data_IF_496157893614
#
_entry.id   IF_496157893614
#
_cell.length_a   1.000
_cell.length_b   1.000
_cell.length_c   1.000
_cell.angle_alpha   90.00
_cell.angle_beta   90.00
_cell.angle_gamma   90.00
#
_symmetry.space_group_name_H-M   'P 1'
#
loop_
_entity.id
_entity.type
_entity.pdbx_description
1 polymer ?
#
# COMPACT_ATOMS: atom_id res chain seq x y z
N UNK A 1 -3.71 11.16 1.40
CA UNK A 1 -2.12 11.95 1.12
C UNK A 1 -3.03 12.78 -0.41
N UNK A 2 -3.29 13.44 -0.36
CA UNK A 2 -3.60 14.29 -1.67
C UNK A 2 -2.95 15.22 -1.50
N UNK A 3 -1.98 15.96 -1.85
CA UNK A 3 -1.75 17.30 -2.17
C UNK A 3 -2.03 17.87 -2.91
N UNK A 4 -2.80 17.22 -4.04
CA UNK A 4 -3.96 17.68 -5.34
C UNK A 4 -4.96 17.62 -5.06
N UNK A 5 -6.13 18.05 -5.65
CA UNK A 5 -7.32 17.78 -6.25
C UNK A 5 -7.56 16.67 -7.54
N UNK A 6 -6.35 16.63 -8.04
CA UNK A 6 -6.16 16.35 -9.33
C UNK A 6 -6.59 14.70 -9.05
N UNK A 7 -6.99 13.85 -9.87
CA UNK A 7 -6.59 12.79 -10.02
C UNK A 7 -5.56 12.31 -10.56
N UNK A 8 -4.45 11.12 -9.79
CA UNK A 8 -3.51 10.64 -9.98
C UNK A 8 -3.43 9.20 -10.68
N UNK A 9 -3.27 9.28 -11.68
CA UNK A 9 -3.23 8.13 -12.63
C UNK A 9 -1.43 7.67 -12.42
N UNK A 10 -1.45 6.16 -12.13
CA UNK A 10 0.02 5.53 -11.85
C UNK A 10 -0.80 4.16 -13.26
N UNK A 11 0.55 4.23 -14.09
CA UNK A 11 0.99 3.05 -14.57
C UNK A 11 2.04 2.19 -14.63
N UNK A 12 1.73 1.05 -14.53
CA UNK A 12 3.25 -0.20 -14.39
C UNK A 12 3.02 -0.59 -15.50
N UNK A 13 4.61 -0.18 -16.68
CA UNK A 13 5.07 -0.74 -17.24
C UNK A 13 6.53 -1.19 -16.93
N UNK A 14 6.65 -2.59 -17.70
CA UNK A 14 7.58 -3.42 -16.88
C UNK A 14 7.95 -3.67 -15.76
N UNK A 15 8.51 -2.86 -15.04
CA UNK A 15 8.89 -3.18 -13.76
C UNK A 15 9.22 -2.22 -12.70
N UNK A 16 8.63 -1.97 -11.47
CA UNK A 16 8.77 -1.08 -10.55
C UNK A 16 8.78 -1.89 -9.51
N UNK A 17 9.93 -1.35 -8.25
CA UNK A 17 10.78 -2.20 -7.31
C UNK A 17 11.02 -1.01 -6.29
N UNK A 18 10.74 -1.41 -4.82
CA UNK A 18 10.96 -0.80 -3.83
C UNK A 18 10.21 0.28 -3.80
N UNK A 19 10.87 1.77 -3.53
CA UNK A 19 10.39 2.92 -3.85
C UNK A 19 8.96 2.95 -4.85
N UNK A 20 9.53 2.48 -5.81
CA UNK A 20 8.58 2.87 -7.59
C UNK A 20 7.49 2.08 -7.06
N UNK A 21 7.33 0.99 -6.50
CA UNK A 21 5.92 -0.05 -6.04
C UNK A 21 5.09 0.86 -5.03
N UNK A 22 5.73 1.37 -4.46
CA UNK A 22 5.19 2.41 -3.55
C UNK A 22 4.32 3.53 -3.99
N UNK A 23 5.41 3.99 -5.02
CA UNK A 23 4.86 5.28 -5.94
C UNK A 23 3.68 4.84 -6.43
N UNK A 24 4.15 3.56 -7.63
CA UNK A 24 2.83 2.81 -8.35
C UNK A 24 1.69 2.63 -7.15
N UNK A 25 1.74 2.29 -6.44
CA UNK A 25 0.12 1.85 -4.89
C UNK A 25 -0.37 2.67 -4.73
N UNK A 26 0.44 4.48 -4.82
CA UNK A 26 -0.18 5.48 -3.89
C UNK A 26 -1.28 6.23 -4.81
N UNK A 27 -1.17 6.02 -6.01
CA UNK A 27 -2.21 7.03 -7.26
C UNK A 27 -3.48 6.14 -6.85
N UNK A 28 -4.43 7.10 -7.42
CA UNK A 28 -6.23 6.82 -6.77
C UNK A 28 -6.34 6.01 -8.49
N UNK A 29 -6.10 5.51 -9.47
CA UNK A 29 -6.16 4.60 -10.51
C UNK A 29 -4.71 4.30 -10.77
N UNK A 30 -5.01 3.05 -10.84
CA UNK A 30 -3.86 2.19 -11.06
C UNK A 30 -3.97 1.18 -12.10
N UNK A 31 -3.19 1.00 -12.91
CA UNK A 31 -2.80 0.68 -14.42
C UNK A 31 -2.12 -0.10 -14.47
N UNK A 32 -2.40 -1.21 -14.83
CA UNK A 32 -1.38 -3.07 -15.12
C UNK A 32 -0.98 -3.21 -16.53
N UNK A 33 -0.07 -2.71 -17.29
CA UNK A 33 0.20 -3.78 -18.36
C UNK A 33 1.06 -5.00 -18.28
N UNK A 34 0.97 -5.89 -19.25
CA UNK A 34 1.02 -7.26 -19.62
C UNK A 34 2.57 -7.45 -19.08
N UNK A 35 3.43 -8.76 -18.19
CA UNK A 35 5.01 -8.49 -17.77
C UNK A 35 5.31 -7.40 -17.46
N UNK A 36 4.37 -7.07 -16.25
CA UNK A 36 4.88 -6.57 -15.34
C UNK A 36 5.50 -7.50 -14.33
N UNK A 37 5.96 -6.44 -13.07
CA UNK A 37 6.64 -6.78 -12.04
C UNK A 37 6.41 -5.57 -11.11
N UNK A 38 6.16 -6.31 -10.07
CA UNK A 38 6.54 -5.64 -8.57
C UNK A 38 7.21 -6.09 -7.49
N UNK A 39 8.25 -5.38 -7.13
CA UNK A 39 8.94 -6.05 -5.83
C UNK A 39 8.98 -5.17 -4.76
N UNK A 40 8.96 -5.76 -3.43
CA UNK A 40 8.92 -4.97 -2.19
C UNK A 40 9.87 -5.48 -1.35
N UNK A 41 10.87 -4.84 -0.56
CA UNK A 41 12.14 -5.44 0.37
C UNK A 41 12.37 -4.54 1.38
N UNK A 42 13.06 -3.95 2.26
CA UNK A 42 13.50 -3.35 3.49
C UNK A 42 14.26 -2.52 3.08
N UNK A 43 14.45 -1.55 3.91
CA UNK A 43 15.09 -0.39 3.69
C UNK A 43 17.12 -0.64 3.48
N UNK A 44 17.41 -0.49 2.72
CA UNK A 44 19.40 0.06 2.82
C UNK A 44 19.69 0.88 2.99
N UNK A 45 20.57 1.15 3.59
CA UNK A 45 21.75 2.27 3.59
C UNK A 45 22.74 2.44 4.92
N UNK A 46 23.40 3.41 4.77
CA UNK A 46 24.84 3.35 5.26
C UNK A 46 24.38 4.66 6.27
N UNK A 47 25.33 4.14 7.82
CA UNK A 47 25.22 5.48 8.86
C UNK A 47 26.40 5.50 9.29
N UNK A 48 26.53 6.56 9.57
CA UNK A 48 28.07 7.29 9.70
C UNK A 48 28.01 8.18 11.49
N UNK A 49 29.13 8.18 11.72
CA UNK A 49 28.47 8.44 13.09
C UNK A 49 29.51 7.99 14.55
N UNK A 50 28.64 8.49 15.58
CA UNK A 50 29.41 7.82 16.73
C UNK A 50 28.15 6.61 16.89
N UNK A 51 28.35 5.73 17.54
CA UNK A 51 28.02 4.16 17.41
C UNK A 51 26.12 4.60 17.97
N UNK A 52 25.87 5.34 19.24
CA UNK A 52 24.75 5.26 19.45
C UNK A 52 23.82 6.52 18.71
N UNK A 53 24.84 7.34 17.95
CA UNK A 53 24.01 8.22 16.78
C UNK A 53 23.36 6.96 16.00
N UNK A 54 24.34 6.37 15.30
CA UNK A 54 23.72 5.27 14.04
C UNK A 54 22.99 4.45 14.98
N UNK A 55 22.60 3.86 15.81
CA UNK A 55 21.59 3.16 16.78
C UNK A 55 20.41 4.29 16.55
N UNK A 56 19.98 5.13 17.04
CA UNK A 56 19.30 6.00 17.06
C UNK A 56 18.78 6.04 15.75
N UNK A 57 19.59 6.42 14.11
CA UNK A 57 19.24 6.67 13.44
C UNK A 57 18.28 4.89 12.86
N UNK A 58 19.10 4.14 12.82
CA UNK A 58 18.29 2.77 12.36
C UNK A 58 16.85 2.52 13.21
N UNK A 59 16.85 2.81 14.43
CA UNK A 59 15.45 2.61 15.08
C UNK A 59 14.52 4.12 14.45
N UNK A 60 15.15 5.11 13.97
CA UNK A 60 14.38 5.67 13.51
C UNK A 60 13.93 5.49 12.31
N UNK A 61 14.51 5.14 11.12
CA UNK A 61 14.21 4.67 9.90
C UNK A 61 13.78 3.26 10.10
N UNK A 62 13.67 2.62 10.70
CA UNK A 62 13.07 0.72 10.80
C UNK A 62 11.12 2.03 10.95
N UNK A 63 11.33 2.13 12.34
CA UNK A 63 10.03 2.74 12.66
C UNK A 63 9.04 3.20 11.60
N UNK A 64 9.72 4.23 11.16
CA UNK A 64 9.36 5.47 9.65
C UNK A 64 8.86 4.00 8.46
N UNK A 65 9.75 3.52 8.40
CA UNK A 65 9.48 2.28 7.13
C UNK A 65 8.40 1.69 7.57
N UNK A 66 8.40 1.12 8.85
CA UNK A 66 7.23 0.05 9.01
C UNK A 66 5.97 0.98 8.87
N UNK A 67 5.66 2.44 9.40
CA UNK A 67 4.81 3.09 8.93
C UNK A 67 3.95 3.25 7.55
N UNK A 68 5.26 4.34 7.20
CA UNK A 68 4.90 4.31 5.31
C UNK A 68 4.42 2.81 4.37
N UNK A 69 5.32 1.79 4.98
CA UNK A 69 5.08 0.51 3.69
C UNK A 69 3.54 -0.04 4.61
N UNK A 70 3.10 0.02 5.47
CA UNK A 70 1.82 -0.09 6.11
C UNK A 70 0.68 1.20 5.83
N UNK A 71 1.26 2.02 5.64
CA UNK A 71 0.07 3.19 4.94
C UNK A 71 -0.32 2.88 3.54
N UNK A 72 0.81 2.91 3.12
CA UNK A 72 0.78 2.66 0.94
C UNK A 72 0.37 1.74 0.86
N UNK A 73 0.94 0.57 1.60
CA UNK A 73 0.84 -0.67 0.93
C UNK A 73 -0.42 -1.70 1.21
N UNK A 74 -0.87 -1.38 2.42
CA UNK A 74 -2.75 -1.98 2.91
C UNK A 74 -3.43 -1.31 2.26
N UNK A 75 -4.68 -2.03 1.97
CA UNK A 75 -4.62 -3.67 1.74
C UNK A 75 -3.75 -4.12 0.32
N UNK A 76 -3.14 -3.97 -0.38
CA UNK A 76 -2.31 -4.35 -1.17
C UNK A 76 -1.54 -5.38 -0.59
N UNK A 77 -0.60 -5.60 0.18
CA UNK A 77 0.31 -6.23 0.93
C UNK A 77 -0.81 -6.39 2.38
N UNK A 78 -0.87 -8.10 2.52
CA UNK A 78 -1.17 -8.35 3.77
C UNK A 78 -0.06 -7.87 4.96
N UNK A 79 -1.14 -7.72 6.09
CA UNK A 79 0.18 -7.33 7.64
C UNK A 79 1.50 -8.33 7.77
N UNK A 80 0.82 -9.94 7.52
CA UNK A 80 2.11 -10.57 7.53
C UNK A 80 3.34 -10.55 6.05
N UNK A 81 2.57 -10.45 5.34
CA UNK A 81 3.57 -9.50 3.60
C UNK A 81 4.85 -9.01 4.19
N UNK A 82 4.09 -7.67 5.15
CA UNK A 82 4.81 -6.13 5.40
C UNK A 82 5.98 -6.86 6.67
N UNK A 83 5.05 -7.73 7.59
CA UNK A 83 6.01 -8.47 9.36
C UNK A 83 7.56 -8.60 8.23
N UNK A 84 6.69 -9.99 7.17
CA UNK A 84 8.50 -11.00 6.35
C UNK A 84 8.73 -9.27 6.15
N UNK A 85 8.57 -8.69 4.94
CA UNK A 85 9.39 -7.64 4.49
C UNK A 85 10.37 -6.90 5.63
N UNK A 86 9.98 -6.77 6.59
CA UNK A 86 10.78 -5.78 8.02
C UNK A 86 11.53 -6.76 8.07
N UNK A 87 11.39 -8.05 8.37
CA UNK A 87 12.25 -8.84 8.55
C UNK A 87 13.23 -9.38 7.80
N UNK A 88 13.72 -8.64 6.63
CA UNK A 88 14.69 -8.92 5.51
C UNK A 88 14.05 -9.67 4.55
N UNK A 89 12.84 -10.56 4.42
CA UNK A 89 12.42 -11.07 2.97
C UNK A 89 11.66 -10.28 1.79
N UNK A 90 11.84 -10.59 0.62
CA UNK A 90 11.66 -10.29 0.06
C UNK A 90 10.04 -10.57 -1.16
N UNK A 91 9.38 -9.60 -1.48
CA UNK A 91 8.59 -10.25 -1.82
C UNK A 91 8.26 -9.44 -3.45
N UNK A 92 8.06 -10.48 -4.09
CA UNK A 92 8.00 -10.48 -5.84
C UNK A 92 6.34 -10.82 -6.43
N UNK A 93 6.06 -9.81 -7.26
CA UNK A 93 4.73 -10.41 -7.90
C UNK A 93 5.07 -9.92 -9.26
N UNK A 94 4.22 -10.90 -10.09
CA UNK A 94 4.09 -10.59 -11.64
C UNK A 94 2.56 -9.66 -12.10
N UNK A 95 2.43 -9.62 -13.35
CA UNK A 95 1.66 -9.17 -13.76
C UNK A 95 -0.14 -9.72 -13.13
N UNK A 96 -0.31 -10.93 -12.68
CA UNK A 96 -1.32 -11.68 -12.90
C UNK A 96 -1.67 -11.60 -11.01
N UNK A 97 -0.96 -11.57 -10.34
CA UNK A 97 -0.91 -11.69 -8.48
C UNK A 97 -1.48 -10.29 -9.21
N UNK A 98 -0.42 -9.42 -9.36
CA UNK A 98 -0.83 -7.50 -9.18
C UNK A 98 -2.42 -7.57 -9.34
N UNK A 99 -2.99 -7.80 -10.68
CA UNK A 99 -4.01 -7.48 -11.02
C UNK A 99 -5.48 -8.37 -10.29
N UNK A 100 -5.10 -9.29 -10.04
CA UNK A 100 -6.05 -10.37 -8.97
C UNK A 100 -6.04 -9.75 -7.49
N UNK A 101 -5.00 -9.33 -7.00
CA UNK A 101 -5.19 -8.07 -5.76
C UNK A 101 -6.05 -7.31 -5.95
N UNK A 102 -5.33 -6.03 -6.88
CA UNK A 102 -6.05 -5.34 -7.33
C UNK A 102 -7.78 -5.10 -7.37
N UNK A 103 -8.04 -6.35 -8.14
CA UNK A 103 -9.41 -6.63 -8.11
C UNK A 103 -10.06 -6.78 -7.11
N UNK A 104 -9.45 -8.32 -5.58
CA UNK A 104 -9.78 -8.32 -4.74
C UNK A 104 -10.43 -6.90 -3.45
N UNK A 105 -9.22 -5.92 -3.58
CA UNK A 105 -9.54 -4.77 -3.22
C UNK A 105 -10.53 -3.62 -3.63
N UNK A 106 -10.68 -3.72 -5.02
CA UNK A 106 -11.89 -2.86 -5.73
C UNK A 106 -12.92 -3.51 -4.97
N UNK A 107 -13.23 -4.97 -5.51
CA UNK A 107 -14.58 -5.59 -4.76
C UNK A 107 -14.84 -5.72 -3.38
N UNK A 108 -13.45 -5.77 -2.61
CA UNK A 108 -13.88 -5.44 -0.86
C UNK A 108 -14.26 -3.58 -0.36
N UNK A 109 -13.48 -2.80 -1.56
CA UNK A 109 -14.23 -1.31 -0.98
C UNK A 109 -16.21 -1.37 -1.30
N UNK A 110 -15.81 -1.91 -2.35
CA UNK A 110 -17.73 -1.77 -2.87
C UNK A 110 -18.71 -2.74 -2.16
N UNK A 111 -18.02 -3.57 -1.41
CA UNK A 111 -19.04 -4.01 -0.20
C UNK A 111 -19.18 -3.19 0.89
N UNK A 112 -18.27 -3.15 1.06
CA UNK A 112 -18.56 -1.67 2.49
C UNK A 112 -19.09 -0.56 2.29
N UNK A 113 -18.86 -0.38 0.87
CA UNK A 113 -20.36 1.35 1.08
C UNK A 113 -21.47 0.10 1.07
N UNK A 114 -22.04 -0.52 0.45
CA UNK A 114 -23.54 -1.08 0.38
C UNK A 114 -23.68 -1.58 2.08
N UNK A 115 -22.81 -2.13 2.91
CA UNK A 115 -23.14 -2.53 3.69
C UNK A 115 -23.64 -0.96 5.01
N UNK A 116 -22.87 -0.07 4.95
CA UNK A 116 -23.34 0.93 5.52
C UNK A 116 -24.20 1.50 5.69
N UNK A 117 -24.66 1.32 3.79
CA UNK A 117 -26.54 1.79 3.28
C UNK A 117 -27.50 1.40 4.05
N UNK A 118 -27.15 -0.17 4.36
CA UNK A 118 -28.27 -1.00 4.98
C UNK A 118 -28.07 -1.00 6.70
N UNK A 119 -27.34 -0.27 7.19
CA UNK A 119 -27.22 -0.34 8.67
C UNK A 119 -27.96 1.42 9.34
N UNK A 120 -28.29 2.15 8.21
CA UNK A 120 -29.29 3.15 8.61
C UNK A 120 -30.90 2.86 8.12
N UNK A 121 -31.25 2.06 8.77
CA UNK A 121 -32.72 2.59 8.40
C UNK A 121 -33.45 3.25 8.56
N UNK A 122 -34.28 4.24 7.56
CA UNK A 122 -34.48 5.29 7.59
C UNK A 122 -36.23 5.35 9.38
N UNK A 123 -35.61 6.29 9.86
CA UNK A 123 -36.27 6.38 11.13
C UNK A 123 -38.05 7.01 10.02
N UNK A 124 -38.68 6.17 10.31
CA UNK A 124 -39.81 6.93 9.96
C UNK A 124 -40.66 7.80 10.42
N UNK A 125 -40.52 8.84 9.80
CA UNK A 125 -41.29 9.88 9.95
C UNK A 125 -43.37 9.32 9.56
N UNK A 126 -43.67 9.52 10.87
CA UNK A 126 -44.98 9.18 10.39
C UNK A 126 -45.66 9.51 11.96
N UNK A 127 -46.24 10.58 12.23
CA UNK A 127 -47.11 11.48 12.12
C UNK A 127 -48.70 10.40 12.62
N UNK A 128 -49.78 11.18 13.70
CA UNK A 128 -50.50 11.30 14.16
C UNK A 128 -51.17 11.10 15.37
#
# INVERSE_FOLDING_TARGET
MLASEAQVVTVLEARAYSMAAMIFLAGDDLIVHDNCQLMFHTYSGNFVGKGNEQQAQVVAIASWFEKVMTRICTPFLTKGEIDRIQHGSDVWLDSDEIRRRLARIKRNQGKSVVRQRKEHPASEDGQG
#
